data_IF_441629016325
#
_entry.id   IF_441629016325
#
_cell.length_a   1.000
_cell.length_b   1.000
_cell.length_c   1.000
_cell.angle_alpha   90.00
_cell.angle_beta   90.00
_cell.angle_gamma   90.00
#
_symmetry.space_group_name_H-M   'P 1'
#
loop_
_entity.id
_entity.type
_entity.pdbx_description
1 polymer ?
#
# COMPACT_ATOMS: atom_id res chain seq x y z
N UNK A 1 19.66 65.82 38.37
CA UNK A 1 20.85 65.52 38.31
C UNK A 1 20.11 63.81 39.01
N UNK A 2 20.37 63.11 37.79
CA UNK A 2 20.58 61.91 37.70
C UNK A 2 21.08 61.15 36.42
N UNK A 3 22.41 60.96 36.26
CA UNK A 3 23.57 60.49 35.23
C UNK A 3 23.18 59.34 34.72
N UNK A 4 22.86 59.20 33.42
CA UNK A 4 23.42 58.33 32.35
C UNK A 4 23.98 56.94 32.85
N UNK A 5 23.13 55.62 31.99
CA UNK A 5 23.88 54.74 31.46
C UNK A 5 23.53 54.29 29.94
N UNK A 6 24.75 54.21 29.43
CA UNK A 6 25.01 53.81 28.16
C UNK A 6 24.07 52.55 27.66
N UNK A 7 23.61 52.54 26.43
CA UNK A 7 23.39 51.65 25.26
C UNK A 7 24.35 51.95 24.62
N UNK A 8 25.35 50.74 24.43
CA UNK A 8 26.08 50.53 23.25
C UNK A 8 25.67 48.84 22.71
N UNK A 9 25.13 48.50 21.58
CA UNK A 9 25.31 47.24 21.41
C UNK A 9 25.38 47.48 19.40
N UNK A 10 26.42 46.88 19.20
CA UNK A 10 27.10 47.13 17.73
C UNK A 10 26.26 46.63 16.57
N UNK A 11 26.32 47.06 15.46
CA UNK A 11 26.04 46.67 13.88
C UNK A 11 27.20 46.61 13.38
N UNK A 12 26.90 44.96 13.18
CA UNK A 12 27.35 44.27 11.89
C UNK A 12 27.18 42.63 12.26
N UNK A 13 26.40 41.95 10.65
CA UNK A 13 26.91 42.33 9.15
C UNK A 13 25.86 41.68 8.14
N UNK A 14 25.51 41.25 7.37
CA UNK A 14 25.07 40.70 6.19
C UNK A 14 26.17 39.70 6.42
N UNK A 15 25.60 38.19 6.03
CA UNK A 15 26.14 37.36 4.96
C UNK A 15 25.16 36.28 4.04
N UNK A 16 25.43 36.67 2.89
CA UNK A 16 25.08 36.30 1.98
C UNK A 16 25.26 34.61 2.30
N UNK A 17 24.56 33.76 2.17
CA UNK A 17 25.06 32.24 1.66
C UNK A 17 24.71 32.35 -0.27
N UNK A 18 25.61 32.34 -0.89
CA UNK A 18 25.44 31.79 -1.89
C UNK A 18 25.37 30.34 -2.18
N UNK A 19 24.42 29.80 -3.08
CA UNK A 19 24.19 28.29 -3.57
C UNK A 19 25.22 28.19 -4.91
N UNK A 20 26.26 27.22 -4.52
CA UNK A 20 26.68 26.62 -5.74
C UNK A 20 25.71 25.74 -6.20
N UNK A 21 25.39 25.60 -7.44
CA UNK A 21 24.58 24.82 -7.85
C UNK A 21 26.26 23.94 -9.15
N UNK A 22 26.61 23.09 -8.35
CA UNK A 22 27.47 21.96 -9.54
C UNK A 22 26.83 21.24 -9.84
N UNK A 23 26.67 20.99 -10.69
CA UNK A 23 26.22 19.44 -11.48
C UNK A 23 26.84 18.57 -11.52
N UNK A 24 26.58 17.71 -11.12
CA UNK A 24 27.79 15.99 -11.36
C UNK A 24 27.03 15.18 -11.95
N UNK A 25 27.40 14.63 -13.10
CA UNK A 25 26.93 13.53 -13.66
C UNK A 25 27.11 11.84 -13.41
N UNK A 26 26.27 11.20 -13.53
CA UNK A 26 26.61 9.83 -13.31
C UNK A 26 27.54 9.17 -13.03
N UNK A 27 27.67 8.38 -12.16
CA UNK A 27 28.40 7.26 -12.04
C UNK A 27 27.72 5.84 -10.54
N UNK A 28 27.55 5.11 -11.24
CA UNK A 28 27.65 3.48 -10.92
C UNK A 28 27.32 3.19 -9.37
N UNK A 29 26.68 1.87 -9.18
CA UNK A 29 26.60 0.66 -8.36
C UNK A 29 27.60 0.37 -7.52
N UNK A 30 27.23 0.61 -5.94
CA UNK A 30 28.31 -0.13 -4.94
C UNK A 30 27.14 0.02 -3.72
N UNK A 31 27.14 -1.94 -3.96
CA UNK A 31 26.07 -2.58 -2.63
C UNK A 31 26.88 -2.36 -1.29
N UNK A 32 26.30 -2.39 -0.22
CA UNK A 32 26.49 -2.50 1.25
C UNK A 32 25.56 -3.28 1.80
N UNK A 33 25.94 -4.32 2.32
CA UNK A 33 25.49 -5.33 3.15
C UNK A 33 25.63 -4.38 5.06
N UNK A 34 24.41 -4.36 5.51
CA UNK A 34 24.37 -4.63 7.09
C UNK A 34 23.32 -5.67 7.69
N UNK A 35 23.96 -6.47 8.05
CA UNK A 35 22.98 -8.00 9.06
C UNK A 35 22.25 -7.53 9.67
N UNK A 36 21.36 -7.26 10.51
CA UNK A 36 20.96 -7.77 11.52
C UNK A 36 19.23 -8.43 11.32
N UNK A 37 19.85 -10.13 11.59
CA UNK A 37 18.91 -11.18 11.81
C UNK A 37 17.55 -10.84 12.69
N UNK A 38 16.60 -11.12 12.56
CA UNK A 38 16.20 -12.72 12.62
C UNK A 38 15.21 -13.00 12.02
N UNK A 39 14.98 -13.75 11.23
CA UNK A 39 14.04 -14.81 10.49
C UNK A 39 12.81 -14.85 10.55
N UNK A 40 11.77 -14.74 9.46
CA UNK A 40 10.98 -15.73 8.62
C UNK A 40 10.51 -15.52 7.55
N UNK A 41 10.79 -16.65 6.66
CA UNK A 41 11.13 -17.24 5.46
C UNK A 41 9.87 -17.25 4.47
N UNK A 42 9.46 -16.09 4.05
CA UNK A 42 8.82 -16.25 2.42
C UNK A 42 9.25 -15.06 1.49
N UNK A 43 9.73 -15.39 0.57
CA UNK A 43 10.25 -14.77 -0.83
C UNK A 43 9.05 -14.07 -0.93
N UNK A 44 9.43 -12.46 -0.73
CA UNK A 44 8.20 -11.60 -0.84
C UNK A 44 8.78 -10.00 -1.69
N UNK A 45 8.56 -9.57 -2.82
CA UNK A 45 8.35 -8.75 -3.51
C UNK A 45 7.61 -7.68 -3.77
N UNK A 46 7.67 -6.52 -2.67
CA UNK A 46 7.20 -5.05 -2.68
C UNK A 46 7.29 -4.27 -3.97
N UNK A 47 6.79 -4.29 -4.97
CA UNK A 47 7.27 -2.92 -6.07
C UNK A 47 6.42 -1.58 -5.92
N UNK A 48 7.24 -1.22 -5.61
CA UNK A 48 6.57 0.55 -5.79
C UNK A 48 7.10 1.15 -7.25
N UNK A 49 5.88 1.39 -7.69
CA UNK A 49 6.59 2.07 -9.02
C UNK A 49 5.60 3.76 -8.88
N UNK A 50 6.72 4.39 -8.88
CA UNK A 50 6.33 5.92 -9.93
C UNK A 50 5.83 6.02 -11.43
N UNK A 51 5.10 6.60 -11.51
CA UNK A 51 4.73 7.63 -13.24
C UNK A 51 3.88 6.91 -14.46
N UNK A 52 2.86 7.74 -14.57
CA UNK A 52 2.47 8.26 -15.87
C UNK A 52 2.62 7.48 -16.99
N UNK A 53 1.22 6.85 -17.61
CA UNK A 53 0.60 6.74 -18.84
C UNK A 53 1.36 5.19 -19.66
N UNK A 54 1.02 4.42 -19.60
CA UNK A 54 0.15 3.92 -20.73
C UNK A 54 -0.97 2.76 -19.88
N UNK A 55 -1.95 3.39 -20.65
CA UNK A 55 -3.56 2.36 -20.03
C UNK A 55 -3.11 1.09 -21.05
N UNK A 56 -2.87 0.21 -20.56
CA UNK A 56 -2.77 -0.85 -20.52
C UNK A 56 -3.93 -1.34 -18.88
N UNK A 57 -5.39 -1.39 -19.72
CA UNK A 57 -6.28 -2.03 -18.72
C UNK A 57 -6.19 -3.24 -18.07
N UNK A 58 -5.58 -3.30 -17.06
CA UNK A 58 -4.75 -4.20 -16.52
C UNK A 58 -6.26 -5.10 -15.66
N UNK A 59 -6.81 -5.92 -16.15
CA UNK A 59 -7.91 -6.57 -16.11
C UNK A 59 -7.71 -7.42 -14.63
N UNK A 60 -7.76 -6.31 -13.49
CA UNK A 60 -8.47 -7.19 -12.39
C UNK A 60 -9.56 -7.88 -12.43
N UNK A 61 -9.80 -9.00 -11.47
CA UNK A 61 -10.83 -10.15 -11.22
C UNK A 61 -11.68 -9.75 -10.36
N UNK A 62 -10.91 -8.82 -9.23
CA UNK A 62 -11.80 -8.07 -8.33
C UNK A 62 -11.12 -7.03 -8.09
N UNK A 63 -12.25 -6.12 -7.63
CA UNK A 63 -11.83 -4.27 -7.26
C UNK A 63 -12.88 -3.91 -6.38
N UNK A 64 -12.00 -3.89 -5.11
CA UNK A 64 -13.52 -2.42 -4.22
C UNK A 64 -12.35 -1.32 -4.35
N UNK A 65 -13.70 -0.79 -3.76
CA UNK A 65 -12.88 0.83 -3.38
C UNK A 65 -11.54 0.61 -2.06
N UNK A 66 -10.70 2.23 -2.16
CA UNK A 66 -10.11 2.06 -0.34
C UNK A 66 -10.73 3.36 0.14
N UNK A 67 -11.31 3.28 1.36
CA UNK A 67 -12.51 4.05 1.96
C UNK A 67 -11.04 4.51 2.78
N UNK A 68 -11.07 5.52 3.25
CA UNK A 68 -10.25 7.16 4.00
C UNK A 68 -11.68 7.35 5.18
N UNK A 69 -11.37 7.26 6.28
CA UNK A 69 -12.15 8.38 7.61
C UNK A 69 -13.94 7.64 7.47
N UNK A 70 -13.27 6.47 6.89
CA UNK A 70 -15.28 5.68 7.01
C UNK A 70 -15.60 6.36 6.04
N UNK A 71 -15.68 7.37 5.29
CA UNK A 71 -16.21 7.57 3.99
C UNK A 71 -16.16 8.70 3.07
N UNK A 72 -14.74 8.38 2.43
CA UNK A 72 -14.21 8.88 1.22
C UNK A 72 -13.63 7.57 0.54
N UNK A 73 -13.93 7.66 -0.44
CA UNK A 73 -13.09 6.83 -1.59
C UNK A 73 -12.23 8.08 -2.27
N UNK A 74 -10.80 6.83 -1.95
CA UNK A 74 -9.47 7.41 -2.22
C UNK A 74 -8.58 6.75 -2.90
N UNK A 75 -9.20 5.68 -3.76
CA UNK A 75 -8.68 5.01 -4.37
C UNK A 75 -9.20 3.38 -4.42
N UNK A 76 -8.53 2.36 -4.59
CA UNK A 76 -9.37 0.99 -5.08
C UNK A 76 -7.70 -0.16 -4.41
N UNK A 77 -8.42 -1.43 -4.17
CA UNK A 77 -7.70 -2.41 -3.53
C UNK A 77 -8.16 -3.39 -4.48
N UNK A 78 -7.05 -3.61 -5.97
CA UNK A 78 -7.69 -4.78 -6.56
C UNK A 78 -6.75 -6.08 -6.61
N UNK A 79 -7.57 -6.96 -7.13
CA UNK A 79 -6.92 -8.71 -6.81
C UNK A 79 -6.96 -9.25 -7.81
N UNK A 80 -5.59 -9.78 -8.55
CA UNK A 80 -5.58 -10.63 -9.65
C UNK A 80 -4.82 -12.18 -9.36
N UNK A 81 -4.47 -12.89 -10.28
CA UNK A 81 -3.47 -13.83 -9.94
C UNK A 81 -2.56 -13.52 -11.49
N UNK A 82 -1.43 -13.82 -11.32
CA UNK A 82 -0.46 -14.49 -11.94
C UNK A 82 0.01 -15.81 -11.70
N UNK A 83 0.11 -16.66 -12.38
CA UNK A 83 0.61 -18.20 -11.95
C UNK A 83 -0.02 -18.43 -11.26
N UNK A 84 1.15 -18.87 -10.02
CA UNK A 84 0.57 -19.42 -8.74
C UNK A 84 0.53 -18.49 -7.84
N UNK A 85 0.87 -16.74 -8.33
CA UNK A 85 0.77 -15.65 -7.36
C UNK A 85 -0.35 -14.93 -7.51
N UNK A 86 -1.07 -14.92 -5.86
CA UNK A 86 -1.64 -13.53 -5.68
C UNK A 86 -1.33 -12.22 -6.17
N UNK A 87 -1.96 -11.26 -6.77
CA UNK A 87 -1.98 -9.68 -7.02
C UNK A 87 -2.56 -8.68 -6.25
N UNK A 88 -2.10 -8.43 -4.87
CA UNK A 88 -3.00 -7.48 -4.59
C UNK A 88 -2.59 -6.02 -4.62
N UNK A 89 -3.17 -5.21 -4.89
CA UNK A 89 -2.97 -3.69 -5.78
C UNK A 89 -3.53 -2.67 -4.86
N UNK A 90 -2.57 -2.21 -3.94
CA UNK A 90 -3.60 -1.22 -3.21
C UNK A 90 -3.03 0.27 -4.03
N UNK A 91 -4.34 0.54 -4.59
CA UNK A 91 -3.95 2.34 -5.66
C UNK A 91 -4.63 3.05 -5.05
N UNK A 92 -4.10 4.77 -4.96
CA UNK A 92 -4.63 5.92 -4.23
C UNK A 92 -5.01 6.80 -5.69
N UNK A 93 -5.83 7.90 -5.54
CA UNK A 93 -6.50 8.83 -6.16
C UNK A 93 -6.36 10.04 -5.98
N UNK A 94 -5.88 11.14 -6.76
CA UNK A 94 -6.21 12.46 -6.52
C UNK A 94 -4.68 12.66 -5.52
N UNK A 95 -5.06 13.73 -4.73
CA UNK A 95 -3.62 14.42 -3.49
C UNK A 95 -3.54 12.92 -2.14
N UNK A 96 -4.25 11.93 -2.34
CA UNK A 96 -4.45 10.78 -1.63
C UNK A 96 -2.45 9.79 -1.70
N UNK A 97 -1.41 9.74 -0.59
CA UNK A 97 -0.67 8.62 -0.46
C UNK A 97 -0.64 7.84 0.74
N UNK A 98 -0.14 6.47 0.38
CA UNK A 98 -0.17 5.33 1.01
C UNK A 98 1.21 5.42 2.13
N UNK A 99 0.99 5.53 3.36
CA UNK A 99 1.99 5.64 4.45
C UNK A 99 2.43 4.59 4.68
N UNK A 100 1.52 3.96 4.84
CA UNK A 100 1.56 1.99 5.67
C UNK A 100 0.57 1.44 5.10
N UNK A 101 0.84 0.05 4.66
CA UNK A 101 -0.31 -0.71 4.26
C UNK A 101 -0.25 -2.35 5.14
N UNK A 102 -1.51 -2.83 5.06
CA UNK A 102 -1.51 -4.02 6.19
C UNK A 102 -2.59 -4.96 5.42
N UNK A 103 -2.05 -6.07 5.01
CA UNK A 103 -3.00 -6.78 4.70
C UNK A 103 -2.91 -8.60 5.18
N UNK A 104 -4.25 -9.14 5.54
CA UNK A 104 -4.34 -10.06 5.91
C UNK A 104 -5.37 -11.11 5.21
N UNK A 105 -5.16 -12.50 4.86
CA UNK A 105 -5.85 -12.64 3.73
C UNK A 105 -6.05 -14.37 4.60
N UNK A 106 -7.27 -14.70 4.48
CA UNK A 106 -8.21 -15.97 5.25
C UNK A 106 -8.84 -16.63 3.85
N UNK A 107 -9.50 -18.21 4.26
CA UNK A 107 -10.12 -18.96 3.61
C UNK A 107 -11.60 -18.67 4.20
N UNK A 108 -11.93 -17.39 4.52
CA UNK A 108 -13.31 -17.01 5.36
C UNK A 108 -14.14 -17.67 6.39
N UNK A 109 -13.00 -18.63 7.28
CA UNK A 109 -13.52 -19.22 7.87
C UNK A 109 -13.80 -18.25 9.67
N UNK A 110 -14.73 -18.84 10.08
CA UNK A 110 -14.97 -18.19 11.31
C UNK A 110 -13.58 -17.23 12.18
N UNK A 111 -12.76 -17.99 12.53
CA UNK A 111 -11.60 -17.57 13.46
C UNK A 111 -10.59 -17.00 12.65
N UNK A 112 -10.74 -16.92 10.97
CA UNK A 112 -9.97 -16.66 9.84
C UNK A 112 -8.96 -15.18 10.20
N UNK A 113 -9.74 -14.18 10.89
CA UNK A 113 -9.00 -12.70 11.01
C UNK A 113 -8.25 -13.12 12.71
N UNK A 114 -7.06 -12.22 12.77
CA UNK A 114 -6.77 -12.14 14.25
C UNK A 114 -7.82 -10.95 14.73
N UNK A 115 -8.45 -11.27 15.22
CA UNK A 115 -9.24 -10.85 16.12
C UNK A 115 -9.14 -10.34 18.15
N UNK A 116 -9.45 -9.25 18.66
CA UNK A 116 -9.59 -9.19 19.86
C UNK A 116 -11.28 -9.65 20.16
N UNK A 117 -11.43 -9.66 21.77
CA UNK A 117 -12.60 -10.41 22.43
C UNK A 117 -14.33 -9.58 21.52
N UNK A 118 -13.69 -8.53 21.44
CA UNK A 118 -14.94 -7.60 21.15
C UNK A 118 -14.97 -7.61 19.28
N UNK A 119 -14.35 -8.39 18.96
CA UNK A 119 -14.24 -8.40 17.22
C UNK A 119 -13.83 -7.38 16.59
N UNK A 120 -12.90 -6.78 17.05
CA UNK A 120 -12.02 -5.45 15.80
C UNK A 120 -10.78 -6.61 15.54
N UNK A 121 -10.55 -6.47 14.68
CA UNK A 121 -9.11 -6.47 13.57
C UNK A 121 -7.47 -6.11 14.90
N UNK A 122 -6.91 -6.98 14.99
CA UNK A 122 -5.72 -7.25 15.29
C UNK A 122 -4.38 -6.21 13.99
N UNK A 123 -4.80 -5.57 13.79
CA UNK A 123 -4.14 -4.66 12.10
C UNK A 123 -2.28 -5.07 12.43
N UNK A 124 -1.46 -4.63 13.80
CA UNK A 124 -0.53 -5.70 13.88
C UNK A 124 -0.25 -7.02 13.86
N UNK A 125 -1.10 -7.25 13.81
CA UNK A 125 -0.84 -9.34 13.31
C UNK A 125 -1.27 -9.50 12.25
N UNK A 126 -1.72 -8.32 11.72
CA UNK A 126 -1.79 -9.12 10.01
C UNK A 126 -0.23 -9.71 9.38
N UNK A 127 -0.42 -10.39 8.08
CA UNK A 127 0.16 -11.15 7.97
C UNK A 127 1.31 -10.75 6.88
N UNK A 128 0.88 -9.67 6.36
CA UNK A 128 1.91 -8.76 5.47
C UNK A 128 1.40 -7.46 5.69
N UNK A 129 2.64 -6.73 6.01
CA UNK A 129 2.70 -5.13 6.33
C UNK A 129 3.90 -4.31 5.96
N UNK A 130 3.64 -3.20 5.56
CA UNK A 130 4.82 -2.53 5.07
C UNK A 130 4.69 -1.05 5.43
N UNK A 131 5.77 -0.14 5.84
CA UNK A 131 5.71 1.63 5.75
C UNK A 131 6.51 1.77 4.37
N UNK A 132 5.86 2.75 3.47
CA UNK A 132 5.88 3.33 2.34
C UNK A 132 6.88 4.62 2.52
N UNK A 133 7.89 5.11 1.32
CA UNK A 133 8.25 6.22 0.94
C UNK A 133 6.98 7.35 1.16
N UNK A 134 7.64 8.86 1.00
CA UNK A 134 6.36 9.87 1.64
C UNK A 134 6.50 9.73 -0.39
N UNK A 135 4.94 9.84 -0.93
CA UNK A 135 4.15 10.39 -2.03
C UNK A 135 4.44 9.16 -2.80
N UNK A 136 3.95 7.78 -2.05
CA UNK A 136 3.97 6.26 -2.75
C UNK A 136 2.08 6.60 -3.11
N UNK A 137 1.99 6.37 -4.35
CA UNK A 137 0.59 6.06 -4.50
C UNK A 137 -0.47 4.63 -5.25
N UNK A 138 1.06 3.80 -5.40
CA UNK A 138 0.88 2.27 -5.65
C UNK A 138 1.60 1.01 -5.02
N UNK A 139 1.07 0.33 -3.88
CA UNK A 139 2.02 -0.87 -3.41
C UNK A 139 1.40 -2.27 -3.98
N UNK A 140 1.64 -2.98 -4.27
CA UNK A 140 1.76 -4.30 -5.01
C UNK A 140 2.00 -5.08 -3.64
N UNK A 141 1.72 -6.19 -3.31
CA UNK A 141 1.62 -8.01 -2.63
C UNK A 141 1.63 -8.81 -3.86
N UNK A 142 2.93 -9.34 -4.22
CA UNK A 142 2.82 -10.63 -4.88
C UNK A 142 3.26 -11.48 -3.91
N UNK A 143 1.55 -12.65 -3.35
CA UNK A 143 2.12 -13.46 -2.78
C UNK A 143 2.29 -14.95 -3.41
N UNK A 144 2.70 -15.78 -2.68
CA UNK A 144 2.55 -17.12 -3.39
C UNK A 144 1.55 -17.67 -2.71
N UNK A 145 0.60 -18.22 -3.12
CA UNK A 145 -0.67 -18.88 -2.90
C UNK A 145 -0.81 -20.43 -3.28
N UNK A 146 -0.15 -20.86 -4.01
CA UNK A 146 0.01 -22.14 -5.08
C UNK A 146 -1.47 -22.28 -5.89
N UNK A 147 -2.17 -23.53 -6.22
CA UNK A 147 -3.61 -23.54 -6.66
C UNK A 147 -4.29 -23.40 -6.06
N UNK A 148 -4.60 -22.15 -5.70
CA UNK A 148 -6.17 -21.53 -5.06
C UNK A 148 -6.80 -20.88 -5.82
N UNK A 149 -7.99 -21.70 -6.22
CA UNK A 149 -9.18 -21.82 -7.17
C UNK A 149 -10.21 -21.41 -6.22
N UNK A 150 -10.44 -20.75 -4.78
CA UNK A 150 -11.44 -20.27 -4.09
C UNK A 150 -11.81 -19.37 -4.01
N UNK A 151 -13.22 -18.92 -2.72
CA UNK A 151 -13.03 -18.07 -2.26
C UNK A 151 -11.83 -17.10 -0.79
N UNK A 152 -11.56 -16.17 -0.87
CA UNK A 152 -10.40 -15.93 -0.13
C UNK A 152 -11.20 -14.46 0.55
N UNK A 153 -11.15 -14.01 2.08
CA UNK A 153 -11.39 -12.94 2.65
C UNK A 153 -10.31 -12.12 2.96
N UNK A 154 -10.18 -10.76 2.51
CA UNK A 154 -9.34 -10.32 2.71
C UNK A 154 -9.50 -9.00 3.63
N UNK A 155 -8.85 -8.32 4.44
CA UNK A 155 -9.15 -7.61 5.58
C UNK A 155 -7.42 -6.68 4.97
N UNK A 156 -7.80 -5.90 4.21
CA UNK A 156 -7.06 -4.82 3.84
C UNK A 156 -6.90 -3.44 4.21
N UNK A 157 -6.00 -2.66 5.16
CA UNK A 157 -6.22 -1.30 5.88
C UNK A 157 -5.00 -1.01 5.19
N UNK A 158 -4.76 0.57 5.36
CA UNK A 158 -3.79 1.53 4.96
C UNK A 158 -4.10 2.64 6.04
N UNK A 159 -2.79 3.44 6.34
CA UNK A 159 -2.76 4.62 6.70
C UNK A 159 -1.95 5.39 5.31
N UNK A 160 -3.18 6.45 5.25
CA UNK A 160 -2.95 7.50 4.19
C UNK A 160 -3.08 8.88 4.69
N UNK A 161 -2.10 9.43 4.07
CA UNK A 161 -2.26 11.31 3.91
C UNK A 161 -2.55 11.94 2.61
N UNK A 162 -3.34 12.99 2.55
CA UNK A 162 -3.78 13.55 1.96
C UNK A 162 -4.30 15.08 2.84
N UNK A 163 -5.53 15.74 2.22
CA UNK A 163 -6.28 16.65 3.03
C UNK A 163 -5.76 16.76 4.87
N UNK A 164 -6.01 15.37 5.20
CA UNK A 164 -5.60 15.47 6.45
C UNK A 164 -4.78 13.44 6.85
N UNK A 165 -4.29 13.18 7.51
CA UNK A 165 -3.67 12.14 7.93
C UNK A 165 -5.10 11.10 8.14
N UNK A 166 -5.38 10.11 7.77
CA UNK A 166 -6.45 9.07 7.94
C UNK A 166 -6.08 7.70 8.19
N UNK A 167 -7.05 6.90 8.46
CA UNK A 167 -6.76 5.41 8.16
C UNK A 167 -7.87 4.93 7.01
N UNK A 168 -8.10 4.33 6.08
CA UNK A 168 -8.19 3.49 4.95
C UNK A 168 -8.28 2.03 5.40
N UNK A 169 -9.63 1.80 4.65
CA UNK A 169 -9.99 0.30 5.02
C UNK A 169 -10.66 -0.15 3.59
N UNK A 170 -10.23 -1.01 2.86
CA UNK A 170 -11.00 -1.26 1.69
C UNK A 170 -12.36 -2.18 1.97
N UNK A 171 -13.29 -1.68 0.76
CA UNK A 171 -14.44 -1.38 1.19
C UNK A 171 -15.06 -2.85 1.03
N UNK A 172 -16.05 -3.41 2.14
CA UNK A 172 -16.52 -4.64 2.44
C UNK A 172 -17.58 -4.80 3.67
N UNK A 173 -17.76 -5.77 4.04
CA UNK A 173 -18.52 -5.67 5.16
C UNK A 173 -18.01 -5.78 6.10
N UNK A 174 -18.23 -5.33 7.59
CA UNK A 174 -18.00 -5.35 9.12
C UNK A 174 -17.32 -6.12 9.89
N UNK A 175 -16.17 -5.59 10.33
CA UNK A 175 -16.06 -6.97 11.52
C UNK A 175 -17.53 -7.63 12.72
N UNK A 176 -18.06 -6.36 12.78
CA UNK A 176 -19.17 -6.46 13.52
C UNK A 176 -18.55 -6.17 15.08
N UNK A 177 -17.57 -5.22 15.20
CA UNK A 177 -16.67 -4.97 16.15
C UNK A 177 -17.43 -3.41 16.76
N UNK A 178 -16.50 -2.75 17.95
CA UNK A 178 -16.69 -1.54 18.15
C UNK A 178 -15.68 -0.39 16.80
N UNK A 179 -15.53 -0.97 16.05
CA UNK A 179 -14.76 -0.27 14.99
C UNK A 179 -15.33 0.11 13.44
N UNK A 180 -14.95 0.36 12.93
CA UNK A 180 -15.13 0.47 11.54
C UNK A 180 -14.74 -0.15 10.13
N UNK A 181 -13.78 -1.24 11.16
CA UNK A 181 -12.98 -1.99 9.91
C UNK A 181 -13.84 -3.07 9.37
N UNK A 182 -13.26 -3.58 8.61
CA UNK A 182 -13.99 -3.92 7.15
C UNK A 182 -13.06 -5.09 6.73
N UNK A 183 -13.74 -6.21 6.10
CA UNK A 183 -13.31 -7.16 5.30
C UNK A 183 -14.01 -7.42 3.52
N UNK A 184 -13.82 -7.59 2.75
CA UNK A 184 -14.17 -8.41 1.69
C UNK A 184 -13.86 -9.70 1.17
N UNK A 185 -14.55 -10.12 0.67
CA UNK A 185 -14.59 -11.32 -0.25
C UNK A 185 -14.19 -11.20 -1.41
N UNK A 186 -13.77 -12.30 -1.90
CA UNK A 186 -13.05 -12.53 -3.37
C UNK A 186 -13.30 -14.04 -4.16
N UNK A 187 -13.89 -13.87 -4.76
CA UNK A 187 -13.97 -16.02 -5.45
C UNK A 187 -12.75 -15.44 -6.65
N UNK A 188 -11.53 -16.73 -6.26
CA UNK A 188 -10.19 -16.55 -7.05
C UNK A 188 -10.80 -17.53 -8.32
N UNK A 189 -12.13 -18.03 -8.60
CA UNK A 189 -12.42 -18.88 -9.75
C UNK A 189 -12.23 -17.76 -11.07
N UNK A 190 -12.86 -16.39 -10.76
CA UNK A 190 -12.83 -15.34 -11.89
C UNK A 190 -12.08 -15.29 -12.44
N UNK A 191 -11.10 -15.53 -11.97
CA UNK A 191 -9.17 -15.13 -12.08
C UNK A 191 -8.40 -15.52 -13.03
N UNK A 192 -9.02 -17.06 -13.04
CA UNK A 192 -8.24 -18.23 -13.79
C UNK A 192 -9.43 -18.32 -15.26
N UNK A 193 -9.89 -17.64 -15.37
CA UNK A 193 -10.42 -18.27 -17.00
C UNK A 193 -9.64 -17.42 -18.00
N UNK A 194 -8.63 -17.75 -18.18
CA UNK A 194 -7.47 -17.20 -19.09
C UNK A 194 -8.20 -18.26 -20.85
N UNK A 195 -8.75 -16.83 -21.18
CA UNK A 195 -9.69 -17.67 -22.58
C UNK A 195 -9.00 -18.78 -23.17
N UNK A 196 -9.62 -19.78 -23.20
CA UNK A 196 -9.36 -20.51 -24.37
C UNK A 196 -10.58 -20.48 -25.23
N UNK A 197 -10.28 -19.73 -26.03
CA UNK A 197 -10.45 -19.28 -27.35
C UNK A 197 -10.26 -20.49 -28.35
N UNK A 198 -10.76 -21.93 -28.28
CA UNK A 198 -10.53 -22.61 -28.78
C UNK A 198 -11.54 -22.60 -30.23
N UNK A 199 -10.39 -21.72 -31.06
CA UNK A 199 -10.46 -21.58 -32.47
C UNK A 199 -10.35 -22.84 -33.23
N UNK A 200 -10.89 -23.80 -32.97
CA UNK A 200 -11.26 -24.63 -33.99
C UNK A 200 -11.37 -24.26 -35.68
N UNK A 201 -10.18 -24.83 -37.01
CA UNK A 201 -10.46 -24.52 -37.55
C UNK A 201 -12.09 -25.30 -38.49
N UNK A 202 -12.69 -24.79 -38.72
CA UNK A 202 -13.78 -24.78 -39.80
C UNK A 202 -13.56 -26.05 -40.64
N UNK A 203 -14.13 -27.56 -40.61
CA UNK A 203 -14.47 -28.33 -40.98
C UNK A 203 -15.00 -28.19 -42.35
N UNK A 204 -14.54 -28.27 -43.57
CA UNK A 204 -15.13 -28.85 -44.43
C UNK A 204 -15.87 -27.75 -45.55
#
# INVERSE_FOLDING_TARGET
MKNLVRMSLLSLGLLFFGCNLESIEQSDIQINNQEKSTKKNKDFEVVQTDNSTNETTASYCHEVNLIAGQHHEIGTVSINIEGDFLIVTYTTNGDWVLDATHLHISNCEEDGFPTTGANNPKIGHFDYASEHEDGTTQVTYAIDIGEITETLCFAAHAEVDGPSGETAWAEGEDFGGNSWAMYFEANLIDCGDEDDDGGGPPAH
#
